data_IF_056356196267
#
_entry.id   IF_056356196267
#
_cell.length_a   1.000
_cell.length_b   1.000
_cell.length_c   1.000
_cell.angle_alpha   90.00
_cell.angle_beta   90.00
_cell.angle_gamma   90.00
#
_symmetry.space_group_name_H-M   'P 1'
#
loop_
_entity.id
_entity.type
_entity.pdbx_description
1 polymer ?
#
# COMPACT_ATOMS: atom_id res chain seq x y z
N UNK A 1 24.34 7.90 14.24
CA UNK A 1 23.13 7.80 12.70
C UNK A 1 22.30 7.27 13.47
N UNK A 2 21.68 8.25 13.09
CA UNK A 2 19.84 8.47 13.29
C UNK A 2 19.23 8.21 12.44
N UNK A 3 19.43 6.98 11.53
CA UNK A 3 18.77 6.21 10.52
C UNK A 3 17.86 5.40 11.37
N UNK A 4 17.14 5.57 12.29
CA UNK A 4 16.04 5.22 12.63
C UNK A 4 14.52 6.09 11.94
N UNK A 5 14.18 5.18 10.96
CA UNK A 5 12.51 5.87 10.50
C UNK A 5 11.63 5.79 11.30
N UNK A 6 11.47 6.49 12.06
CA UNK A 6 10.15 6.84 12.66
C UNK A 6 8.68 6.25 12.54
N UNK A 7 8.17 5.56 13.33
CA UNK A 7 6.89 5.44 12.33
C UNK A 7 5.53 5.87 12.35
N UNK A 8 5.13 5.87 11.16
CA UNK A 8 4.15 7.04 10.85
C UNK A 8 4.92 8.45 10.20
N UNK A 9 5.65 8.35 9.99
CA UNK A 9 7.06 9.87 9.45
C UNK A 9 6.68 9.50 7.90
N UNK A 10 7.01 10.69 7.22
CA UNK A 10 6.77 10.58 5.36
C UNK A 10 8.15 9.80 5.26
N UNK A 11 7.78 8.97 4.28
CA UNK A 11 9.06 8.38 3.40
C UNK A 11 9.87 9.26 3.17
N UNK A 12 11.85 9.14 3.40
CA UNK A 12 12.64 10.25 3.00
C UNK A 12 12.45 10.73 1.53
N UNK A 13 12.08 9.63 0.92
CA UNK A 13 12.34 9.58 -0.46
C UNK A 13 10.80 10.42 -0.90
N UNK A 14 9.84 10.93 -0.34
CA UNK A 14 8.75 12.22 -0.52
C UNK A 14 9.69 13.86 -0.10
N UNK A 15 10.68 13.37 1.03
CA UNK A 15 11.03 14.58 0.98
C UNK A 15 12.50 15.11 0.44
N UNK A 16 13.34 14.30 -0.76
CA UNK A 16 14.34 14.37 -1.49
C UNK A 16 13.97 14.23 -2.46
N UNK A 17 12.83 14.35 -3.18
CA UNK A 17 12.27 14.25 -4.72
C UNK A 17 13.10 15.52 -5.11
N UNK A 18 14.14 15.70 -6.03
CA UNK A 18 14.59 16.83 -7.05
C UNK A 18 12.92 17.25 -7.33
N UNK A 19 12.83 17.77 -7.64
CA UNK A 19 11.98 18.94 -8.37
C UNK A 19 12.55 18.42 -10.15
N UNK A 20 11.84 17.41 -10.76
CA UNK A 20 12.62 17.76 -12.11
C UNK A 20 12.91 18.57 -12.81
N UNK A 21 13.42 19.57 -12.66
CA UNK A 21 13.76 20.80 -13.47
C UNK A 21 15.21 21.51 -13.04
N UNK A 22 15.53 20.59 -14.23
CA UNK A 22 17.22 21.59 -14.97
C UNK A 22 18.00 21.88 -13.78
N UNK A 23 17.78 20.99 -12.81
CA UNK A 23 19.47 20.84 -11.67
C UNK A 23 20.60 19.96 -12.16
N UNK A 24 21.92 20.45 -12.66
CA UNK A 24 22.85 19.60 -12.75
C UNK A 24 23.23 18.28 -11.72
N UNK A 25 22.72 18.03 -10.82
CA UNK A 25 22.42 16.74 -9.99
C UNK A 25 21.92 15.99 -10.30
N UNK A 26 22.41 14.45 -10.47
CA UNK A 26 21.88 13.41 -10.70
C UNK A 26 20.81 12.79 -10.16
N UNK A 27 19.67 12.05 -9.85
CA UNK A 27 18.79 12.14 -9.11
C UNK A 27 19.03 10.76 -8.46
N UNK A 28 19.03 10.78 -6.87
CA UNK A 28 19.42 10.24 -5.78
C UNK A 28 18.77 8.80 -6.05
N UNK A 29 17.57 8.48 -6.44
CA UNK A 29 16.52 7.84 -6.56
C UNK A 29 16.93 6.64 -8.02
N UNK A 30 17.07 5.19 -7.79
CA UNK A 30 17.36 4.51 -8.86
C UNK A 30 16.20 3.72 -9.29
N UNK A 31 15.67 3.60 -10.30
CA UNK A 31 14.64 2.56 -10.66
C UNK A 31 15.40 0.93 -10.42
N UNK A 32 14.24 0.55 -10.00
CA UNK A 32 14.59 -0.94 -9.37
C UNK A 32 14.20 -1.90 -10.32
N UNK A 33 13.57 -1.50 -11.78
CA UNK A 33 13.56 -2.34 -12.77
C UNK A 33 14.47 -2.06 -14.06
N UNK A 34 14.96 -0.99 -14.40
CA UNK A 34 15.63 -0.67 -15.40
C UNK A 34 17.56 0.28 -15.49
N UNK A 35 17.54 0.61 -13.84
CA UNK A 35 18.65 0.77 -13.03
C UNK A 35 18.75 2.26 -13.93
N UNK A 36 18.00 3.76 -14.31
CA UNK A 36 17.99 4.90 -14.56
C UNK A 36 17.79 5.64 -13.62
N UNK A 37 18.00 6.84 -13.69
CA UNK A 37 18.40 7.59 -12.43
C UNK A 37 17.30 8.68 -12.80
N UNK A 38 16.17 8.05 -13.70
CA UNK A 38 14.88 9.27 -13.99
C UNK A 38 13.84 8.86 -13.14
N UNK A 39 13.86 8.23 -11.84
CA UNK A 39 12.99 8.31 -10.68
C UNK A 39 12.32 10.02 -10.18
N UNK A 40 10.99 9.70 -10.62
CA UNK A 40 10.22 10.34 -10.38
C UNK A 40 8.60 10.32 -9.20
N UNK A 41 8.40 11.15 -8.15
CA UNK A 41 7.09 11.35 -7.46
C UNK A 41 6.11 10.33 -8.61
N UNK A 42 5.06 9.66 -8.90
CA UNK A 42 3.77 9.33 -9.47
C UNK A 42 3.23 10.69 -9.47
N UNK A 43 2.64 11.51 -10.20
CA UNK A 43 1.23 12.35 -10.13
C UNK A 43 0.07 11.63 -9.52
N UNK A 44 0.16 9.79 -9.31
CA UNK A 44 -1.16 9.44 -8.18
C UNK A 44 -0.82 9.21 -7.17
N UNK A 45 0.73 9.61 -6.78
CA UNK A 45 1.10 9.84 -5.10
C UNK A 45 0.40 10.36 -4.25
N UNK A 46 -0.28 9.47 -2.79
CA UNK A 46 -0.86 10.26 -1.98
C UNK A 46 -0.40 10.44 -0.62
N UNK A 47 0.42 11.46 -0.34
CA UNK A 47 1.05 11.71 1.22
C UNK A 47 0.22 11.64 2.03
N UNK A 48 -1.40 11.61 2.39
CA UNK A 48 -1.83 10.67 2.86
C UNK A 48 -1.50 9.28 3.12
N UNK A 49 -1.47 8.35 2.20
CA UNK A 49 -0.91 6.94 2.72
C UNK A 49 0.74 7.01 2.74
N UNK A 50 1.14 6.63 4.04
CA UNK A 50 2.69 6.64 4.39
C UNK A 50 3.24 5.49 3.81
N UNK A 51 2.25 4.44 4.30
CA UNK A 51 2.81 2.62 3.64
C UNK A 51 2.74 2.47 2.42
N UNK A 52 2.82 3.36 1.59
CA UNK A 52 3.33 3.20 -0.12
C UNK A 52 3.45 4.62 -0.34
N UNK A 53 4.45 4.18 -1.36
CA UNK A 53 5.14 5.54 -2.21
C UNK A 53 5.18 4.74 -3.69
N UNK A 54 4.36 6.13 -4.46
CA UNK A 54 4.14 5.82 -6.25
C UNK A 54 5.31 6.28 -7.12
N UNK A 55 5.58 6.13 -7.68
CA UNK A 55 7.37 6.48 -8.44
C UNK A 55 7.25 6.25 -9.72
N UNK A 56 7.17 7.06 -10.80
CA UNK A 56 7.38 6.84 -12.03
C UNK A 56 8.78 7.22 -12.65
N UNK A 57 9.19 6.37 -13.43
CA UNK A 57 10.37 5.97 -14.32
C UNK A 57 9.98 6.99 -16.15
N UNK A 58 11.03 8.26 -16.20
CA UNK A 58 11.25 8.70 -17.32
C UNK A 58 11.82 8.56 -18.12
N UNK A 59 12.48 7.22 -17.72
CA UNK A 59 13.37 6.10 -18.77
C UNK A 59 12.02 5.79 -19.83
N UNK A 60 12.37 6.15 -21.46
CA UNK A 60 11.16 5.39 -22.48
C UNK A 60 11.80 4.17 -22.70
N UNK A 61 12.80 3.60 -22.21
CA UNK A 61 13.10 1.81 -21.94
C UNK A 61 12.96 1.58 -21.17
N UNK A 62 12.14 1.80 -20.10
CA UNK A 62 11.52 1.26 -18.87
C UNK A 62 10.40 0.63 -19.17
N UNK A 63 10.44 -0.64 -19.46
CA UNK A 63 9.05 -1.12 -19.35
C UNK A 63 8.27 -1.06 -18.11
N UNK A 64 8.30 -0.63 -17.09
CA UNK A 64 7.31 -0.91 -15.67
C UNK A 64 7.04 0.78 -15.54
N UNK A 65 7.68 1.64 -15.61
CA UNK A 65 7.31 2.89 -15.77
C UNK A 65 6.39 3.46 -14.48
N UNK A 66 5.66 2.83 -13.93
CA UNK A 66 5.13 3.26 -12.47
C UNK A 66 5.54 2.14 -11.85
N UNK A 67 5.85 2.40 -10.45
CA UNK A 67 5.88 1.07 -9.66
C UNK A 67 5.50 1.92 -8.44
N UNK A 68 4.69 0.84 -7.11
CA UNK A 68 4.81 1.25 -6.05
C UNK A 68 5.67 0.57 -4.83
N UNK A 69 6.63 1.45 -3.89
CA UNK A 69 7.23 0.91 -2.71
C UNK A 69 6.09 0.50 -1.58
N UNK A 70 6.17 -0.34 -1.11
CA UNK A 70 4.98 -0.94 -0.19
C UNK A 70 6.21 -0.44 1.16
N UNK A 71 6.28 0.80 1.87
CA UNK A 71 7.06 0.41 3.60
C UNK A 71 6.73 -0.09 4.57
N UNK A 72 7.47 -1.25 4.98
CA UNK A 72 7.29 -1.98 5.63
C UNK A 72 7.69 -1.17 7.52
N UNK A 73 7.86 -0.52 7.52
CA UNK A 73 8.14 0.01 9.00
C UNK A 73 7.17 1.55 9.17
N UNK A 74 6.33 1.49 8.55
CA UNK A 74 5.38 2.88 8.49
C UNK A 74 4.78 2.86 10.04
N UNK A 75 4.49 2.68 10.90
CA UNK A 75 4.02 2.56 12.22
C UNK A 75 2.44 1.92 11.74
N UNK A 76 1.98 1.53 10.68
CA UNK A 76 0.17 1.05 10.29
C UNK A 76 0.03 -0.28 10.19
N UNK A 77 0.84 -1.33 10.71
CA UNK A 77 0.88 -2.77 11.00
C UNK A 77 1.00 -3.14 9.23
N UNK A 78 1.77 -2.47 8.13
CA UNK A 78 2.08 -3.24 7.27
C UNK A 78 1.84 -4.37 6.77
N UNK A 79 2.02 -5.70 7.73
CA UNK A 79 1.81 -6.63 7.02
C UNK A 79 0.64 -7.03 7.08
N UNK A 80 -0.56 -6.53 7.84
CA UNK A 80 -2.30 -7.03 7.36
C UNK A 80 -2.53 -5.87 6.41
N UNK A 81 -2.06 -5.83 5.49
CA UNK A 81 -2.05 -4.27 4.51
C UNK A 81 -2.50 -5.72 3.34
N UNK A 82 -3.52 -5.70 2.14
CA UNK A 82 -3.97 -6.86 1.27
C UNK A 82 -3.00 -6.81 0.01
N UNK A 83 -2.34 -6.01 0.12
CA UNK A 83 -0.94 -5.85 -0.98
C UNK A 83 0.45 -6.26 -0.50
N UNK A 84 0.50 -6.52 0.73
CA UNK A 84 1.52 -6.90 1.54
C UNK A 84 1.22 -8.58 1.35
N UNK A 85 0.13 -8.76 2.05
CA UNK A 85 -0.68 -10.19 2.04
C UNK A 85 -0.19 -11.15 0.76
N UNK A 86 -0.76 -10.40 -0.13
CA UNK A 86 -1.10 -11.38 -1.42
C UNK A 86 0.81 -11.49 -2.17
N UNK A 87 1.45 -9.99 -1.87
CA UNK A 87 2.67 -10.43 -1.85
C UNK A 87 3.57 -11.51 -1.77
N UNK A 88 2.95 -11.48 -0.02
CA UNK A 88 3.76 -12.67 0.70
C UNK A 88 3.18 -13.86 0.31
N UNK A 89 2.00 -14.00 -0.02
CA UNK A 89 1.37 -15.08 -0.86
C UNK A 89 2.05 -15.97 -1.95
N UNK A 90 2.35 -14.89 -2.87
CA UNK A 90 3.16 -15.38 -4.38
C UNK A 90 4.78 -15.67 -3.70
N UNK A 91 5.03 -15.17 -3.23
CA UNK A 91 6.70 -15.55 -2.49
C UNK A 91 6.58 -17.02 -1.49
N UNK A 92 5.42 -17.06 -1.11
CA UNK A 92 5.10 -18.66 -0.41
C UNK A 92 4.77 -19.70 -1.55
N UNK A 93 5.45 -19.31 -2.75
CA UNK A 93 3.90 -20.37 -3.77
C UNK A 93 2.57 -20.97 -3.59
N UNK A 94 1.57 -20.19 -2.50
CA UNK A 94 0.50 -19.82 -2.09
C UNK A 94 -0.44 -18.96 -3.59
N UNK A 95 -1.52 -19.43 -4.04
CA UNK A 95 -1.79 -18.45 -4.94
C UNK A 95 -3.36 -18.51 -4.52
N UNK A 96 -4.11 -18.98 -3.31
CA UNK A 96 -5.20 -18.92 -2.54
C UNK A 96 -5.60 -17.93 -1.88
N UNK A 97 -5.41 -16.72 -2.06
CA UNK A 97 -5.16 -15.73 -1.18
C UNK A 97 -6.72 -16.14 0.18
N UNK A 98 -7.93 -16.39 -0.15
CA UNK A 98 -8.94 -16.67 0.35
C UNK A 98 -8.45 -18.12 1.41
N UNK A 99 -7.92 -18.72 1.01
CA UNK A 99 -7.51 -19.74 1.75
C UNK A 99 -6.70 -19.44 3.27
N UNK A 100 -5.96 -18.90 2.80
CA UNK A 100 -4.93 -18.62 4.15
C UNK A 100 -5.27 -17.07 4.85
N UNK A 101 -6.13 -16.04 4.08
CA UNK A 101 -6.75 -14.73 4.78
C UNK A 101 -8.27 -14.81 4.44
N UNK A 102 -8.59 -15.61 5.32
CA UNK A 102 -10.77 -15.44 5.13
C UNK A 102 -10.78 -14.25 5.02
N UNK A 103 -11.83 -13.66 4.24
CA UNK A 103 -12.42 -12.52 4.40
C UNK A 103 -13.44 -12.40 5.86
N UNK A 104 -12.91 -11.22 6.13
CA UNK A 104 -13.63 -11.00 7.64
C UNK A 104 -15.20 -10.82 6.97
N UNK A 105 -15.76 -9.97 5.74
CA UNK A 105 -16.51 -10.51 5.23
C UNK A 105 -17.15 -11.83 4.67
N UNK A 106 -18.41 -12.27 5.22
CA UNK A 106 -18.26 -13.51 4.39
C UNK A 106 -19.59 -12.97 3.59
N UNK A 107 -18.81 -13.40 2.07
CA UNK A 107 -18.69 -12.97 0.95
C UNK A 107 -20.41 -14.47 0.56
N UNK A 108 -21.31 -13.78 1.14
CA UNK A 108 -23.01 -14.49 0.83
C UNK A 108 -23.33 -14.75 -0.59
N UNK A 109 -23.25 -15.77 -0.95
CA UNK A 109 -23.79 -16.15 -2.79
C UNK A 109 -24.76 -15.81 -2.74
N UNK A 110 -25.84 -15.27 -3.84
CA UNK A 110 -27.22 -14.96 -3.66
C UNK A 110 -28.43 -16.03 -3.26
N UNK A 111 -27.95 -17.64 -3.24
CA UNK A 111 -27.96 -18.45 -2.73
C UNK A 111 -27.98 -18.66 -1.73
N UNK A 112 -27.08 -18.36 -0.74
CA UNK A 112 -26.68 -18.19 1.16
C UNK A 112 -27.57 -17.28 1.69
N UNK A 113 -27.98 -15.54 0.79
CA UNK A 113 -28.79 -14.90 1.11
C UNK A 113 -30.50 -15.24 1.09
N UNK A 114 -30.55 -15.58 -0.46
CA UNK A 114 -32.22 -16.50 0.13
C UNK A 114 -32.51 -18.05 1.25
N UNK A 115 -31.45 -18.38 1.45
CA UNK A 115 -31.67 -19.15 2.03
C UNK A 115 -31.56 -18.85 3.60
N UNK A 116 -30.92 -17.62 4.17
CA UNK A 116 -31.03 -17.27 5.52
C UNK A 116 -32.14 -16.06 6.00
N UNK A 117 -33.21 -16.60 4.79
CA UNK A 117 -34.52 -15.65 5.20
C UNK A 117 -35.01 -15.66 6.48
N UNK A 118 -35.00 -16.20 7.50
CA UNK A 118 -35.19 -17.03 8.57
C UNK A 118 -34.48 -15.57 9.49
N UNK A 119 -33.16 -15.37 9.54
CA UNK A 119 -32.43 -14.74 10.83
C UNK A 119 -32.51 -13.00 10.43
N UNK A 120 -33.00 -12.49 11.36
CA UNK A 120 -33.28 -11.02 11.53
C UNK A 120 -31.43 -10.69 11.77
N UNK A 121 -31.03 -10.23 10.52
CA UNK A 121 -29.77 -9.55 10.82
C UNK A 121 -29.37 -8.67 11.83
N UNK A 122 -28.61 -8.84 13.18
CA UNK A 122 -28.48 -8.01 13.72
C UNK A 122 -27.64 -7.10 13.43
N UNK A 123 -28.06 -5.76 12.69
CA UNK A 123 -27.09 -5.04 12.60
C UNK A 123 -26.26 -4.39 14.24
N UNK A 124 -24.96 -5.05 14.09
CA UNK A 124 -24.33 -4.20 15.24
C UNK A 124 -24.15 -2.99 14.63
N UNK A 125 -25.09 -1.67 14.79
CA UNK A 125 -24.61 -0.39 14.95
C UNK A 125 -23.36 -0.50 16.26
N UNK A 126 -22.37 -0.02 15.41
CA UNK A 126 -21.35 0.37 16.29
C UNK A 126 -21.74 1.60 17.46
N UNK A 127 -22.17 0.71 18.68
CA UNK A 127 -22.34 2.09 19.68
C UNK A 127 -21.05 2.57 19.67
N UNK A 128 -21.24 4.31 19.32
CA UNK A 128 -20.11 5.20 19.60
C UNK A 128 -19.67 5.14 21.18
N UNK A 129 -18.30 5.09 21.76
CA UNK A 129 -17.99 5.00 22.82
C UNK A 129 -18.60 6.66 23.82
N UNK A 130 -19.02 6.52 25.12
CA UNK A 130 -19.74 7.41 25.26
C UNK A 130 -18.51 8.63 25.52
N UNK A 131 -19.14 10.15 25.03
CA UNK A 131 -18.09 11.39 25.49
C UNK A 131 -17.92 11.87 26.97
N UNK A 132 -17.23 11.86 27.23
CA UNK A 132 -16.79 11.71 28.76
C UNK A 132 -16.32 13.50 28.92
N UNK A 133 -16.92 14.24 29.73
CA UNK A 133 -17.11 15.92 30.02
C UNK A 133 -16.34 15.98 30.90
#
# INVERSE_FOLDING_TARGET
MDDEWEAGAAPWLRRQQPKTTYANEPNPVQCMFCGSHTVKRSASDRDADPGRLELYCDNQLCDAREMVLLVKRDGAEAIFRADVRALHLIDNGTMDVHAVFPPEVKSYTMSDLLADHGNEVERRMRKAPPVVD
#
